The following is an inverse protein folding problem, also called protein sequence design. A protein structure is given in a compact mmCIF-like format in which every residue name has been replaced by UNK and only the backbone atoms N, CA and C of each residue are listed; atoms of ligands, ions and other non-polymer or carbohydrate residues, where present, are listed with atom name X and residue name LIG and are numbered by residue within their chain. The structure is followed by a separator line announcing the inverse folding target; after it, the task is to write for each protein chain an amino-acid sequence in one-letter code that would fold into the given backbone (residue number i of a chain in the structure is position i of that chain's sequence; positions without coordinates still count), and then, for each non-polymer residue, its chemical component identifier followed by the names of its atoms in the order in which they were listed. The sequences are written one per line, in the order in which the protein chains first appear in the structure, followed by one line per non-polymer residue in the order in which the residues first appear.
data_IF_835332129901
#
_entry.id   IF_835332129901
#
_cell.length_a   1.000
_cell.length_b   1.000
_cell.length_c   1.000
_cell.angle_alpha   90.00
_cell.angle_beta   90.00
_cell.angle_gamma   90.00
#
_symmetry.space_group_name_H-M   'P 1'
#
loop_
_entity.id
_entity.type
_entity.pdbx_description
1 polymer ?
#
# COMPACT_ATOMS: atom_id res chain seq x y z
N UNK A 1 25.21 -35.91 37.08
CA UNK A 1 24.93 -34.68 35.91
C UNK A 1 23.78 -34.78 35.33
N UNK A 2 23.20 -35.64 34.18
CA UNK A 2 22.06 -35.83 33.38
C UNK A 2 20.61 -35.92 34.95
N UNK A 3 20.69 -36.52 35.63
CA UNK A 3 20.14 -36.69 36.62
C UNK A 3 19.47 -35.51 36.96
N UNK A 4 20.53 -34.78 37.70
CA UNK A 4 20.64 -33.25 38.68
C UNK A 4 19.86 -32.10 37.65
N UNK A 5 20.85 -32.59 36.70
CA UNK A 5 19.94 -30.93 35.58
C UNK A 5 18.13 -31.31 35.17
N UNK A 6 17.87 -32.53 35.06
CA UNK A 6 16.51 -32.95 34.92
C UNK A 6 15.91 -32.47 36.33
N UNK A 7 16.54 -32.93 37.24
CA UNK A 7 15.61 -32.47 39.09
C UNK A 7 15.52 -31.23 38.85
N UNK A 8 16.57 -30.83 38.33
CA UNK A 8 16.45 -28.92 38.46
C UNK A 8 15.77 -28.40 37.63
N UNK A 9 15.46 -28.71 36.55
CA UNK A 9 14.51 -28.30 35.21
C UNK A 9 13.06 -29.10 35.53
N UNK A 10 12.26 -30.09 36.86
CA UNK A 10 11.66 -30.43 36.80
C UNK A 10 11.33 -29.57 38.29
N UNK A 11 12.44 -28.85 39.04
CA UNK A 11 11.91 -27.47 40.20
C UNK A 11 11.75 -26.56 39.02
N UNK A 12 12.18 -25.65 38.13
CA UNK A 12 11.73 -25.03 37.26
C UNK A 12 10.28 -24.82 36.65
N UNK A 13 10.14 -26.43 36.30
CA UNK A 13 8.83 -26.30 35.62
C UNK A 13 7.62 -26.47 37.01
N UNK A 14 7.74 -26.46 38.22
CA UNK A 14 7.00 -26.35 39.08
C UNK A 14 6.81 -24.79 39.51
N UNK A 15 7.44 -23.85 38.97
CA UNK A 15 7.63 -22.42 39.26
C UNK A 15 6.88 -21.76 38.23
N UNK A 16 6.56 -22.26 37.25
CA UNK A 16 6.00 -21.68 36.23
C UNK A 16 3.77 -21.46 36.67
N UNK A 17 3.53 -20.49 35.81
CA UNK A 17 2.15 -20.31 36.11
C UNK A 17 1.21 -21.79 36.47
N UNK A 18 0.11 -22.42 37.43
CA UNK A 18 -0.55 -23.25 36.64
C UNK A 18 -1.09 -23.09 35.79
N UNK A 19 -1.44 -22.94 34.93
CA UNK A 19 -2.45 -22.44 33.37
C UNK A 19 -1.28 -23.15 32.27
N UNK A 20 0.25 -22.99 32.74
CA UNK A 20 0.81 -23.11 31.79
C UNK A 20 1.23 -24.58 31.96
N UNK A 21 1.15 -25.16 33.20
CA UNK A 21 1.52 -26.81 33.63
C UNK A 21 0.33 -27.38 33.08
N UNK A 22 -0.95 -26.56 33.48
CA UNK A 22 -2.21 -27.81 33.06
C UNK A 22 -1.74 -27.73 31.55
N UNK A 23 -1.61 -27.26 30.39
CA UNK A 23 -1.78 -26.84 29.03
C UNK A 23 -0.26 -27.27 28.76
N UNK A 24 1.08 -27.96 29.59
CA UNK A 24 1.89 -28.71 28.77
C UNK A 24 1.57 -30.08 29.23
N UNK A 25 0.74 -30.47 30.51
CA UNK A 25 0.37 -31.75 30.65
C UNK A 25 -0.84 -32.12 29.40
N UNK A 26 -1.43 -31.71 28.67
CA UNK A 26 -2.51 -31.83 27.89
C UNK A 26 -2.16 -31.95 26.32
N UNK A 27 -1.10 -30.93 25.85
CA UNK A 27 -0.41 -30.96 24.96
C UNK A 27 0.22 -32.65 25.14
N UNK A 28 1.18 -32.99 26.19
CA UNK A 28 1.93 -33.95 26.17
C UNK A 28 0.69 -35.61 26.45
N UNK A 29 0.08 -35.14 26.51
CA UNK A 29 -0.88 -36.51 26.19
C UNK A 29 -1.50 -36.48 24.88
N UNK A 30 -1.56 -35.45 24.47
CA UNK A 30 -1.84 -34.92 22.95
C UNK A 30 -1.05 -35.40 21.86
N UNK A 31 0.15 -35.52 22.19
CA UNK A 31 1.36 -35.67 21.45
C UNK A 31 1.30 -37.15 21.27
N UNK A 32 1.55 -37.66 22.62
CA UNK A 32 1.56 -39.05 22.76
C UNK A 32 1.03 -40.05 22.15
N UNK A 33 -0.94 -39.49 21.96
CA UNK A 33 -1.70 -40.03 21.36
C UNK A 33 -1.44 -40.03 20.11
N UNK A 34 -0.69 -38.92 19.28
CA UNK A 34 -0.79 -38.47 18.04
C UNK A 34 0.56 -39.22 17.43
N UNK A 35 1.62 -39.53 18.40
CA UNK A 35 2.95 -40.67 18.21
C UNK A 35 2.32 -41.98 17.67
N UNK A 36 1.54 -42.70 18.55
CA UNK A 36 0.38 -43.83 17.95
C UNK A 36 0.15 -43.97 17.02
N UNK A 37 -0.48 -43.21 16.29
CA UNK A 37 -1.19 -42.72 15.09
C UNK A 37 -0.13 -42.72 13.57
N UNK A 38 0.68 -42.10 14.27
CA UNK A 38 1.88 -41.85 12.98
C UNK A 38 2.62 -42.78 13.80
N UNK A 39 3.32 -44.01 14.13
CA UNK A 39 2.86 -45.12 14.08
C UNK A 39 2.78 -46.31 13.26
N UNK A 40 1.19 -46.27 13.05
CA UNK A 40 0.26 -46.96 12.22
C UNK A 40 0.14 -46.14 10.85
N UNK A 41 0.57 -45.28 10.46
CA UNK A 41 0.43 -44.23 9.30
C UNK A 41 2.06 -44.16 8.31
N UNK A 42 2.76 -44.29 9.73
CA UNK A 42 4.17 -44.13 8.96
C UNK A 42 5.03 -44.72 9.81
N UNK A 43 4.80 -46.18 9.18
CA UNK A 43 6.37 -47.21 10.20
C UNK A 43 7.83 -46.83 10.02
N UNK A 44 8.04 -46.16 8.63
CA UNK A 44 9.66 -45.79 8.57
C UNK A 44 9.87 -44.53 9.43
N UNK A 45 8.86 -43.99 10.34
CA UNK A 45 9.62 -42.90 10.84
C UNK A 45 9.80 -43.71 12.33
N UNK A 46 9.46 -44.90 12.75
CA UNK A 46 9.83 -45.26 13.85
C UNK A 46 11.20 -45.74 15.07
N UNK A 47 12.40 -45.73 14.34
CA UNK A 47 13.47 -45.60 15.02
C UNK A 47 14.16 -43.61 14.78
N UNK A 48 13.34 -43.46 14.05
CA UNK A 48 13.76 -41.61 14.90
C UNK A 48 12.49 -41.26 15.68
N UNK A 49 12.06 -41.15 16.14
CA UNK A 49 10.94 -40.89 17.38
C UNK A 49 11.30 -41.19 18.55
N UNK A 50 11.66 -40.20 19.33
CA UNK A 50 12.06 -40.96 20.70
C UNK A 50 10.98 -40.61 21.94
N UNK A 51 10.89 -40.94 22.59
CA UNK A 51 9.91 -40.56 23.89
C UNK A 51 9.33 -39.05 24.02
N UNK A 52 8.19 -38.94 24.14
CA UNK A 52 7.78 -37.40 23.97
C UNK A 52 8.36 -36.76 25.30
N UNK A 53 8.77 -35.53 24.94
CA UNK A 53 9.53 -34.79 26.45
C UNK A 53 8.14 -34.94 27.27
N UNK A 54 8.62 -35.09 28.86
CA UNK A 54 8.18 -34.15 29.73
C UNK A 54 7.92 -32.94 29.94
N UNK A 55 9.43 -32.33 30.18
CA UNK A 55 9.50 -30.30 30.11
C UNK A 55 9.14 -29.71 29.41
N UNK A 56 9.25 -30.07 28.36
CA UNK A 56 9.39 -29.58 27.58
C UNK A 56 8.66 -29.47 25.72
N UNK A 57 7.08 -30.50 25.81
CA UNK A 57 6.51 -30.64 24.86
C UNK A 57 6.22 -29.93 23.77
N UNK A 58 6.40 -28.59 23.71
CA UNK A 58 6.32 -27.57 22.65
C UNK A 58 7.85 -27.28 22.07
N UNK A 59 8.82 -28.35 22.17
CA UNK A 59 9.67 -27.67 21.18
C UNK A 59 9.61 -29.50 20.53
N UNK A 60 9.03 -30.18 20.85
CA UNK A 60 8.84 -31.37 20.14
C UNK A 60 8.70 -31.33 18.48
N UNK A 61 9.22 -32.24 17.57
CA UNK A 61 9.39 -31.70 15.58
C UNK A 61 8.32 -33.01 15.84
N UNK A 62 7.21 -32.57 14.76
CA UNK A 62 6.13 -32.95 14.03
C UNK A 62 6.63 -33.94 13.54
N UNK A 63 7.92 -34.09 13.01
CA UNK A 63 8.48 -35.15 11.84
C UNK A 63 7.62 -35.92 10.73
N UNK A 64 7.05 -34.56 10.02
CA UNK A 64 5.87 -34.62 9.15
C UNK A 64 6.50 -34.56 7.66
N UNK A 65 6.56 -35.01 6.66
CA UNK A 65 7.24 -34.93 5.00
C UNK A 65 7.47 -33.60 5.23
N UNK A 66 7.11 -32.56 5.38
CA UNK A 66 7.92 -31.01 5.03
C UNK A 66 9.04 -30.96 6.06
N UNK A 67 9.06 -31.66 7.08
CA UNK A 67 10.20 -31.91 7.76
C UNK A 67 11.63 -32.23 7.26
N UNK A 68 11.34 -33.45 6.31
CA UNK A 68 12.57 -34.13 5.79
C UNK A 68 12.96 -33.33 4.42
N UNK A 69 14.15 -32.88 4.05
CA UNK A 69 14.92 -32.60 2.75
C UNK A 69 14.50 -33.64 1.73
N UNK A 70 14.26 -33.54 0.12
CA UNK A 70 13.55 -33.99 -1.10
C UNK A 70 14.41 -35.38 -0.84
N UNK A 71 15.68 -35.55 -0.73
CA UNK A 71 16.64 -36.85 -1.11
C UNK A 71 16.69 -38.30 -0.02
N UNK A 72 15.60 -37.68 1.00
CA UNK A 72 15.53 -38.60 2.02
C UNK A 72 15.01 -40.03 1.53
N UNK A 73 15.30 -41.23 2.01
CA UNK A 73 14.75 -42.44 1.58
C UNK A 73 13.94 -42.56 2.80
N UNK A 74 13.72 -41.88 3.91
CA UNK A 74 12.37 -42.04 4.90
C UNK A 74 10.75 -41.12 4.05
N UNK A 75 11.42 -40.35 3.35
CA UNK A 75 10.66 -39.35 3.06
C UNK A 75 9.98 -39.81 1.51
N UNK A 76 10.95 -40.63 0.36
CA UNK A 76 10.41 -41.55 -0.34
C UNK A 76 8.89 -42.45 -0.52
N UNK A 77 8.99 -43.25 1.59
CA UNK A 77 8.49 -44.27 1.83
C UNK A 77 7.06 -43.44 2.12
N UNK A 78 6.72 -41.71 2.60
CA UNK A 78 5.63 -41.27 2.89
C UNK A 78 4.85 -40.28 1.79
N UNK A 79 5.16 -41.39 0.53
CA UNK A 79 3.99 -40.49 -0.76
C UNK A 79 2.73 -40.39 -0.62
N UNK A 80 1.74 -41.19 0.06
CA UNK A 80 0.34 -40.55 0.49
C UNK A 80 0.25 -39.95 1.47
N UNK A 81 1.16 -40.01 2.25
CA UNK A 81 1.02 -39.02 3.29
C UNK A 81 1.57 -37.49 3.09
N UNK A 82 2.34 -37.18 2.05
CA UNK A 82 2.96 -35.87 1.29
C UNK A 82 1.94 -35.85 0.71
N UNK A 83 1.04 -35.91 -0.35
CA UNK A 83 0.11 -35.64 -0.73
C UNK A 83 -0.93 -34.79 -0.17
N UNK A 84 -1.37 -35.82 0.80
CA UNK A 84 -2.49 -35.10 2.18
C UNK A 84 -1.78 -34.04 2.54
N UNK A 85 -0.63 -33.58 3.27
CA UNK A 85 0.12 -32.51 4.16
C UNK A 85 0.29 -31.72 3.01
N UNK A 86 0.66 -31.69 1.62
CA UNK A 86 0.56 -30.88 0.40
C UNK A 86 -0.93 -30.18 0.35
N UNK A 87 -2.18 -30.74 0.72
CA UNK A 87 -3.32 -29.97 0.13
C UNK A 87 -3.68 -29.38 1.15
N UNK A 88 -3.41 -29.86 2.30
CA UNK A 88 -3.62 -29.60 3.57
C UNK A 88 -2.52 -27.93 3.92
N UNK A 89 -1.66 -27.81 3.56
CA UNK A 89 -0.62 -26.75 3.25
C UNK A 89 -0.76 -25.52 2.41
N UNK A 90 -1.55 -26.08 1.42
CA UNK A 90 -2.18 -25.17 0.47
C UNK A 90 -3.23 -24.17 0.63
N UNK A 91 -4.37 -25.34 1.65
CA UNK A 91 -5.48 -24.60 2.23
C UNK A 91 -5.09 -23.33 3.32
N UNK A 92 -3.69 -24.27 3.97
CA UNK A 92 -3.50 -23.21 5.31
C UNK A 92 -2.88 -22.09 4.70
N UNK A 93 -1.99 -22.13 3.75
CA UNK A 93 -1.27 -20.94 2.82
C UNK A 93 -2.65 -19.87 2.77
N UNK A 94 -3.70 -20.54 1.74
CA UNK A 94 -4.62 -19.08 1.27
C UNK A 94 -5.90 -18.84 2.71
N UNK A 95 -5.78 -19.79 3.69
CA UNK A 95 -6.28 -18.94 4.73
C UNK A 95 -5.08 -17.83 5.58
N UNK A 96 -4.07 -18.39 5.11
CA UNK A 96 -3.04 -17.45 6.06
C UNK A 96 -3.06 -15.91 5.30
N UNK A 97 -3.12 -16.28 3.99
CA UNK A 97 -3.66 -14.75 3.29
C UNK A 97 -4.82 -13.90 3.35
N UNK A 98 -5.41 -14.75 3.66
CA UNK A 98 -6.76 -14.18 3.72
C UNK A 98 -7.08 -13.56 4.97
N UNK A 99 -6.38 -14.01 6.24
CA UNK A 99 -5.51 -13.30 7.43
C UNK A 99 -5.07 -12.40 7.76
N UNK A 100 -3.82 -12.21 6.63
CA UNK A 100 -2.90 -11.24 6.45
C UNK A 100 -3.65 -9.74 5.53
N UNK A 101 -4.78 -10.37 4.78
CA UNK A 101 -5.68 -9.18 3.93
C UNK A 101 -6.27 -8.68 5.15
N UNK A 102 -7.27 -9.14 6.26
CA UNK A 102 -7.72 -9.05 7.06
C UNK A 102 -6.85 -8.32 8.15
N UNK A 103 -5.92 -8.86 8.62
CA UNK A 103 -5.11 -7.91 9.13
C UNK A 103 -4.66 -6.14 8.79
N UNK A 104 -4.48 -6.54 7.60
CA UNK A 104 -4.00 -5.27 6.63
C UNK A 104 -5.53 -4.22 6.67
N UNK A 105 -6.55 -4.90 6.31
CA UNK A 105 -8.04 -3.97 6.26
C UNK A 105 -8.22 -3.09 7.70
N UNK A 106 -8.02 -4.20 8.40
CA UNK A 106 -8.23 -3.83 9.99
C UNK A 106 -7.07 -2.56 10.71
N UNK A 107 -5.98 -3.01 10.47
CA UNK A 107 -5.09 -1.98 10.14
C UNK A 107 -5.49 -0.21 9.58
N UNK A 108 -5.79 -0.68 8.33
CA UNK A 108 -5.82 0.72 7.86
C UNK A 108 -7.06 1.73 7.70
N UNK A 109 -8.41 0.84 8.40
CA UNK A 109 -9.32 1.42 9.35
C UNK A 109 -8.69 2.15 10.45
N UNK A 110 -8.36 1.63 11.18
CA UNK A 110 -8.14 2.15 12.59
C UNK A 110 -7.35 3.53 12.51
N UNK A 111 -6.36 3.35 11.24
CA UNK A 111 -5.33 4.46 10.92
C UNK A 111 -6.32 5.64 9.91
N UNK A 112 -7.24 5.52 9.68
CA UNK A 112 -7.93 6.28 9.23
C UNK A 112 -8.96 7.23 10.22
N UNK A 113 -9.30 5.95 11.19
CA UNK A 113 -10.22 6.47 12.45
C UNK A 113 -9.39 7.68 13.35
N UNK A 114 -7.87 6.93 13.69
CA UNK A 114 -7.18 7.94 14.12
C UNK A 114 -7.06 9.76 13.49
N UNK A 115 -6.49 9.06 12.36
CA UNK A 115 -6.42 10.47 11.80
C UNK A 115 -7.47 11.69 11.83
N UNK A 116 -8.73 11.10 11.63
CA UNK A 116 -10.08 12.04 11.84
C UNK A 116 -10.63 12.29 13.07
N UNK A 117 -10.25 11.36 14.11
CA UNK A 117 -11.22 11.68 15.07
C UNK A 117 -10.09 11.60 16.96
N UNK A 118 -8.95 11.26 16.74
CA UNK A 118 -7.96 11.22 17.71
C UNK A 118 -7.43 12.68 17.77
N UNK A 119 -7.73 13.47 19.50
CA UNK A 119 -7.27 14.67 19.08
C UNK A 119 -6.24 14.67 20.74
N UNK A 120 -5.50 15.32 20.82
CA UNK A 120 -4.70 15.53 22.25
C UNK A 120 -3.80 14.00 22.23
N UNK A 121 -2.78 14.71 23.64
CA UNK A 121 -1.73 13.68 23.81
C UNK A 121 -1.99 12.82 23.92
N UNK A 122 -2.87 12.14 25.01
CA UNK A 122 -3.26 11.25 25.74
C UNK A 122 -4.06 9.76 24.80
N UNK A 123 -4.97 10.52 24.24
CA UNK A 123 -5.51 9.90 23.42
C UNK A 123 -4.97 9.02 22.34
N UNK A 124 -4.19 9.86 21.55
CA UNK A 124 -2.93 9.63 20.61
C UNK A 124 -1.57 8.71 20.90
N UNK A 125 -1.79 8.56 22.18
CA UNK A 125 -0.72 7.25 22.82
C UNK A 125 -1.28 6.29 22.97
N UNK A 126 -2.56 6.10 23.25
CA UNK A 126 -3.63 4.95 23.93
C UNK A 126 -3.77 4.29 21.53
N UNK A 127 -3.97 5.62 20.76
CA UNK A 127 -4.76 5.26 19.64
C UNK A 127 -3.28 4.08 19.45
N UNK A 128 -1.95 4.86 19.39
CA UNK A 128 -0.89 4.86 18.93
C UNK A 128 -0.07 3.14 19.20
N UNK A 129 -0.63 3.40 20.37
CA UNK A 129 -0.21 1.45 21.27
C UNK A 129 -1.18 0.79 20.41
N UNK A 130 -1.94 0.74 20.50
CA UNK A 130 -3.32 -0.02 19.26
C UNK A 130 -2.76 -0.49 18.16
N UNK A 131 -2.14 0.89 17.57
CA UNK A 131 -1.71 0.99 16.13
C UNK A 131 -0.57 0.06 15.73
N UNK A 132 0.34 -0.44 16.85
CA UNK A 132 1.23 -1.21 17.57
C UNK A 132 0.68 -2.70 17.17
N UNK A 133 -0.07 -3.24 17.44
CA UNK A 133 -0.98 -4.25 18.68
C UNK A 133 -1.11 -5.09 16.54
N UNK A 134 -1.68 -4.29 16.20
CA UNK A 134 -2.48 -4.44 14.57
C UNK A 134 -0.87 -4.31 13.86
N UNK A 135 0.04 -3.89 14.18
CA UNK A 135 1.51 -3.89 13.54
C UNK A 135 1.69 -5.65 13.65
N UNK A 136 1.96 -5.32 14.56
CA UNK A 136 2.22 -7.30 15.21
C UNK A 136 2.01 -8.00 14.99
N UNK A 137 0.25 -8.04 14.71
CA UNK A 137 -0.72 -9.24 14.54
C UNK A 137 -0.83 -8.79 12.87
N UNK A 138 -0.03 -7.85 11.69
CA UNK A 138 -0.27 -8.01 10.58
C UNK A 138 1.19 -9.10 10.17
N UNK A 139 2.41 -8.98 11.25
CA UNK A 139 3.37 -9.70 10.81
C UNK A 139 2.96 -10.92 11.60
N UNK A 140 2.19 -11.22 12.45
CA UNK A 140 2.01 -13.05 12.65
C UNK A 140 1.65 -13.52 11.60
N UNK A 141 0.64 -12.61 10.99
CA UNK A 141 -0.35 -13.51 9.81
C UNK A 141 0.66 -13.82 9.02
N UNK A 142 1.41 -12.33 8.45
CA UNK A 142 2.48 -12.79 7.51
C UNK A 142 3.70 -14.33 7.77
N UNK A 143 4.35 -13.84 8.96
CA UNK A 143 4.82 -15.29 9.48
C UNK A 143 4.18 -16.60 9.44
N UNK A 144 2.59 -16.90 9.93
CA UNK A 144 2.12 -18.36 9.21
C UNK A 144 1.93 -18.82 8.34
N UNK A 145 2.05 -17.23 6.89
CA UNK A 145 1.79 -17.99 5.26
C UNK A 145 3.26 -18.08 5.10
N UNK A 146 4.66 -17.56 6.13
CA UNK A 146 5.58 -17.89 5.25
C UNK A 146 6.03 -19.32 5.52
N UNK A 147 5.51 -19.98 6.66
CA UNK A 147 5.74 -20.88 7.40
C UNK A 147 5.39 -22.07 6.36
N UNK A 148 3.60 -21.87 5.92
CA UNK A 148 3.20 -22.70 5.40
C UNK A 148 3.91 -22.83 3.75
N UNK A 149 4.54 -21.72 3.57
CA UNK A 149 5.06 -21.41 1.99
C UNK A 149 6.19 -22.84 2.14
N UNK A 150 7.17 -22.12 2.97
CA UNK A 150 8.32 -23.16 3.73
C UNK A 150 8.27 -24.31 3.13
N UNK A 151 7.29 -24.46 3.90
CA UNK A 151 6.28 -26.44 4.05
C UNK A 151 5.99 -26.83 2.46
N UNK A 152 5.41 -26.12 1.70
CA UNK A 152 4.72 -26.47 0.55
C UNK A 152 6.18 -26.19 -0.66
N UNK A 153 7.38 -25.34 -0.45
CA UNK A 153 8.47 -25.43 -1.18
C UNK A 153 9.18 -26.60 -0.67
N UNK A 154 9.08 -27.01 0.13
CA UNK A 154 9.92 -28.10 0.75
C UNK A 154 9.17 -29.66 -0.08
N UNK A 155 7.81 -29.91 0.17
CA UNK A 155 6.82 -30.33 -0.40
C UNK A 155 7.05 -30.85 -2.35
N UNK A 156 7.62 -29.63 -2.97
CA UNK A 156 7.52 -30.09 -3.91
C UNK A 156 7.29 -28.32 -5.16
N UNK A 157 6.50 -27.62 -4.25
CA UNK A 157 5.97 -26.10 -4.99
C UNK A 157 7.31 -25.49 -5.19
N UNK A 158 6.98 -24.80 -6.93
CA UNK A 158 8.09 -24.18 -7.18
C UNK A 158 7.91 -23.04 -6.68
N UNK A 159 9.58 -22.81 -6.66
CA UNK A 159 9.98 -21.11 -5.70
C UNK A 159 9.01 -20.13 -6.55
N UNK A 160 8.81 -20.05 -8.27
CA UNK A 160 8.43 -19.40 -8.84
C UNK A 160 6.93 -19.33 -8.90
N UNK A 161 6.06 -19.94 -8.68
CA UNK A 161 4.93 -20.40 -8.78
C UNK A 161 3.95 -18.99 -8.74
N UNK A 162 3.68 -18.74 -9.06
CA UNK A 162 2.69 -17.07 -9.73
C UNK A 162 1.34 -17.24 -8.19
N UNK A 163 1.08 -18.18 -8.09
CA UNK A 163 -0.65 -18.48 -6.98
C UNK A 163 -0.04 -17.98 -5.61
N UNK A 164 1.37 -18.55 -5.36
CA UNK A 164 2.14 -18.52 -3.66
C UNK A 164 3.69 -18.08 -3.50
N UNK A 165 3.52 -16.76 -4.16
CA UNK A 165 4.71 -16.29 -4.03
C UNK A 165 5.20 -15.52 -2.77
N UNK A 166 6.57 -15.28 -2.77
CA UNK A 166 6.95 -14.98 -1.64
C UNK A 166 6.90 -13.41 -1.01
N UNK A 167 6.27 -13.63 0.52
CA UNK A 167 5.71 -12.48 1.17
C UNK A 167 6.77 -11.76 1.21
N UNK A 168 7.07 -10.23 1.15
CA UNK A 168 8.08 -10.01 2.08
C UNK A 168 7.48 -8.55 3.01
N UNK A 169 8.45 -7.73 3.88
CA UNK A 169 7.93 -6.96 4.74
C UNK A 169 7.33 -5.99 4.42
N UNK A 170 8.33 -5.36 3.37
CA UNK A 170 7.61 -4.39 2.91
C UNK A 170 6.13 -4.03 1.96
N UNK A 171 5.67 -5.54 1.59
CA UNK A 171 4.39 -6.04 0.79
C UNK A 171 3.19 -5.59 1.97
N UNK A 172 3.14 -5.79 3.32
CA UNK A 172 1.87 -5.60 4.31
C UNK A 172 1.40 -4.09 4.40
N UNK A 173 0.92 -3.60 3.33
CA UNK A 173 0.29 -2.72 2.96
C UNK A 173 -0.67 -2.70 2.21
N UNK A 174 -1.91 -2.08 2.18
CA UNK A 174 -3.12 -1.89 0.56
C UNK A 174 -3.08 -0.80 0.34
N UNK A 175 -2.87 -0.14 -0.96
CA UNK A 175 -3.96 1.38 -1.40
C UNK A 175 -4.76 1.64 -0.92
N UNK A 176 -4.81 2.61 -0.55
CA UNK A 176 -5.84 3.23 -0.15
C UNK A 176 -7.33 3.88 -1.05
N UNK A 177 -8.00 3.42 -1.53
CA UNK A 177 -8.94 3.94 -3.00
C UNK A 177 -9.49 4.70 -2.41
N UNK A 178 -10.12 4.85 -1.25
CA UNK A 178 -10.73 5.95 -0.63
C UNK A 178 -9.98 7.29 -0.82
N UNK A 179 -8.62 7.35 -0.80
CA UNK A 179 -8.15 8.99 -0.67
C UNK A 179 -8.20 9.00 -2.58
N UNK A 180 -8.33 10.55 -2.24
CA UNK A 180 -7.45 11.64 -3.59
C UNK A 180 -6.35 10.93 -4.30
N UNK A 181 -6.44 10.29 -5.44
CA UNK A 181 -4.75 9.46 -6.18
C UNK A 181 -3.86 11.55 -5.72
N UNK A 182 -2.73 10.81 -5.18
CA UNK A 182 -1.51 11.65 -4.89
C UNK A 182 -0.24 11.41 -6.30
N UNK A 183 0.45 12.50 -6.15
CA UNK A 183 0.98 12.51 -7.15
C UNK A 183 2.63 11.54 -7.05
N UNK A 184 2.11 10.44 -7.69
CA UNK A 184 3.02 9.18 -8.01
C UNK A 184 2.94 7.85 -7.36
N UNK A 185 0.91 7.50 -6.96
CA UNK A 185 0.55 6.18 -6.62
C UNK A 185 0.54 5.64 -7.87
N UNK A 186 0.66 6.29 -9.36
CA UNK A 186 0.36 5.58 -10.62
C UNK A 186 1.72 4.37 -10.73
N UNK A 187 3.03 5.11 -10.06
CA UNK A 187 4.09 3.75 -9.91
C UNK A 187 4.23 3.46 -9.07
N UNK A 188 3.22 3.50 -8.30
CA UNK A 188 2.85 2.42 -6.64
C UNK A 188 2.18 1.11 -7.37
N UNK A 189 2.85 -0.26 -7.35
CA UNK A 189 2.33 -1.13 -7.70
C UNK A 189 1.45 -2.12 -5.95
N UNK A 190 -0.02 -2.66 -6.13
CA UNK A 190 -0.32 -3.26 -5.22
C UNK A 190 0.66 -4.30 -4.78
N UNK A 191 0.77 -4.70 -4.05
CA UNK A 191 1.02 -6.49 -4.02
C UNK A 191 0.60 -7.54 -4.31
N UNK A 192 1.07 -8.77 -4.79
CA UNK A 192 0.99 -9.48 -5.43
C UNK A 192 -0.54 -10.00 -5.05
N UNK A 193 -0.23 -10.21 -3.45
CA UNK A 193 -1.62 -10.81 -3.06
C UNK A 193 -3.04 -10.21 -2.66
N UNK A 194 -3.03 -9.11 -3.26
CA UNK A 194 -4.12 -8.29 -3.57
C UNK A 194 -4.90 -8.87 -4.82
N UNK A 195 -4.12 -9.32 -5.78
CA UNK A 195 -4.45 -9.55 -7.27
C UNK A 195 -5.14 -10.86 -6.69
N UNK A 196 -6.14 -10.99 -6.63
CA UNK A 196 -7.03 -11.73 -5.59
C UNK A 196 -6.54 -12.85 -5.75
N UNK A 197 -5.94 -13.75 -4.82
CA UNK A 197 -6.41 -15.52 -4.71
C UNK A 197 -7.47 -16.11 -4.71
N UNK A 198 -7.79 -17.16 -5.52
CA UNK A 198 -9.44 -17.99 -6.30
C UNK A 198 -9.76 -18.32 -4.66
N UNK A 199 -11.15 -18.29 -4.09
CA UNK A 199 -11.38 -18.92 -3.06
C UNK A 199 -11.43 -20.37 -3.06
N UNK A 200 -10.63 -20.69 -1.88
CA UNK A 200 -10.66 -22.35 -2.09
C UNK A 200 -11.78 -23.07 -2.11
N UNK A 201 -12.30 -24.68 -2.60
CA UNK A 201 -13.33 -25.39 -2.64
C UNK A 201 -14.50 -24.64 -3.66
N UNK A 202 -14.42 -23.84 -4.52
CA UNK A 202 -15.43 -23.48 -5.78
C UNK A 202 -15.47 -24.32 -6.47
N UNK A 203 -16.15 -24.59 -6.90
CA UNK A 203 -16.30 -25.53 -8.78
C UNK A 203 -15.99 -24.31 -9.60
N UNK A 204 -15.41 -24.99 -10.74
CA UNK A 204 -14.47 -24.01 -12.11
C UNK A 204 -15.49 -22.91 -12.31
N UNK A 205 -16.67 -23.49 -12.66
CA UNK A 205 -17.53 -22.50 -12.47
C UNK A 205 -17.45 -21.52 -12.25
N UNK A 206 -17.68 -21.42 -10.48
CA UNK A 206 -17.44 -20.65 -9.59
C UNK A 206 -16.73 -19.89 -10.41
N UNK A 207 -15.54 -20.38 -10.17
CA UNK A 207 -13.97 -19.72 -10.58
C UNK A 207 -14.06 -18.97 -10.94
N UNK A 208 -14.45 -18.93 -12.01
CA UNK A 208 -14.80 -18.66 -13.62
C UNK A 208 -14.92 -16.85 -13.31
N UNK A 209 -16.52 -17.39 -12.34
CA UNK A 209 -17.54 -16.05 -12.29
C UNK A 209 -16.50 -15.12 -11.29
N UNK A 210 -16.14 -15.97 -10.44
CA UNK A 210 -15.31 -14.79 -9.12
C UNK A 210 -14.22 -13.98 -9.77
N UNK A 211 -13.67 -14.71 -10.55
CA UNK A 211 -12.31 -14.01 -11.19
C UNK A 211 -13.22 -12.99 -12.42
N UNK A 212 -14.37 -13.40 -12.99
CA UNK A 212 -14.47 -12.31 -14.27
C UNK A 212 -15.01 -11.00 -12.99
N UNK A 213 -15.63 -10.94 -12.16
CA UNK A 213 -16.44 -10.41 -11.45
C UNK A 213 -15.69 -9.20 -10.94
N UNK A 214 -14.46 -9.61 -10.41
CA UNK A 214 -13.31 -8.77 -9.82
C UNK A 214 -12.37 -7.97 -10.60
N UNK A 215 -12.45 -8.79 -11.76
CA UNK A 215 -11.64 -7.97 -12.97
C UNK A 215 -12.58 -7.10 -13.43
N UNK A 216 -13.84 -6.98 -13.45
CA UNK A 216 -14.96 -6.55 -13.69
C UNK A 216 -14.79 -5.16 -12.35
N UNK A 217 -14.80 -5.40 -11.54
CA UNK A 217 -14.79 -4.47 -10.33
C UNK A 217 -13.45 -3.53 -10.43
N UNK A 218 -11.98 -4.07 -10.64
CA UNK A 218 -10.92 -3.81 -11.03
C UNK A 218 -10.66 -3.03 -12.25
N UNK A 219 -11.14 -3.57 -13.63
CA UNK A 219 -11.57 -2.54 -14.46
C UNK A 219 -12.50 -1.39 -14.19
N UNK A 220 -13.29 -1.57 -13.46
CA UNK A 220 -14.07 0.20 -13.43
C UNK A 220 -13.39 0.92 -12.76
N UNK A 221 -12.25 0.63 -11.06
CA UNK A 221 -11.71 1.07 -10.50
C UNK A 221 -10.27 1.81 -11.35
N UNK A 222 -10.10 0.87 -12.18
CA UNK A 222 -9.05 1.22 -13.56
C UNK A 222 -9.42 2.33 -14.41
N UNK A 223 -10.45 2.23 -15.15
CA UNK A 223 -11.59 2.72 -15.81
C UNK A 223 -11.66 4.31 -15.31
N UNK A 224 -12.45 4.20 -14.00
CA UNK A 224 -12.43 5.44 -13.12
C UNK A 224 -11.12 6.14 -13.06
N UNK A 225 -10.02 5.80 -12.60
CA UNK A 225 -8.52 6.28 -12.79
C UNK A 225 -8.26 6.81 -13.74
N UNK A 226 -8.23 6.36 -14.55
CA UNK A 226 -7.85 6.55 -15.99
C UNK A 226 -8.87 7.81 -16.65
N UNK A 227 -10.03 7.42 -16.55
CA UNK A 227 -10.91 8.50 -16.96
C UNK A 227 -10.48 9.91 -16.06
N UNK A 228 -10.47 10.17 -14.91
CA UNK A 228 -10.48 11.27 -13.66
C UNK A 228 -8.75 11.60 -14.31
N UNK A 229 -7.83 11.02 -14.26
CA UNK A 229 -6.29 11.21 -14.70
C UNK A 229 -6.36 12.45 -16.48
N UNK A 230 -7.34 11.74 -17.10
CA UNK A 230 -7.93 12.19 -18.16
C UNK A 230 -8.68 13.66 -18.20
N UNK A 231 -9.25 13.94 -17.37
CA UNK A 231 -9.95 15.08 -16.96
C UNK A 231 -9.05 16.07 -16.32
N UNK A 232 -8.25 15.56 -14.98
CA UNK A 232 -7.49 16.70 -14.63
C UNK A 232 -6.31 16.94 -16.06
N UNK A 233 -6.08 16.29 -16.69
CA UNK A 233 -4.88 17.37 -17.87
C UNK A 233 -5.92 17.72 -18.59
N UNK A 234 -7.28 17.62 -18.66
CA UNK A 234 -7.98 18.21 -19.97
C UNK A 234 -7.87 19.96 -18.98
N UNK A 235 -8.89 20.00 -17.71
CA UNK A 235 -8.90 20.80 -16.74
C UNK A 235 -7.20 21.91 -16.97
N UNK A 236 -6.00 21.19 -16.04
CA UNK A 236 -4.70 21.52 -16.50
C UNK A 236 -4.62 22.94 -17.66
N UNK A 237 -4.84 21.76 -18.74
CA UNK A 237 -4.64 22.79 -20.36
C UNK A 237 -5.81 23.89 -20.33
N UNK A 238 -6.57 23.68 -19.60
CA UNK A 238 -7.91 24.80 -19.90
C UNK A 238 -7.41 26.09 -18.72
N UNK A 239 -6.76 25.26 -17.66
CA UNK A 239 -6.36 26.54 -16.54
C UNK A 239 -5.09 27.29 -17.49
N UNK A 240 -4.22 26.42 -17.96
CA UNK A 240 -2.98 27.31 -18.69
C UNK A 240 -3.60 28.64 -19.53
N UNK A 241 -4.54 27.97 -20.14
CA UNK A 241 -5.21 29.36 -21.31
C UNK A 241 -5.94 30.70 -20.59
N UNK A 242 -7.20 29.62 -19.44
CA UNK A 242 -7.48 30.92 -18.79
C UNK A 242 -6.44 32.00 -17.92
N UNK A 243 -5.44 31.18 -17.52
CA UNK A 243 -4.23 31.87 -16.90
C UNK A 243 -3.94 33.15 -17.83
N UNK A 244 -3.20 32.89 -18.95
CA UNK A 244 -2.89 33.74 -19.81
C UNK A 244 -4.11 35.02 -20.14
N UNK A 245 -5.24 34.25 -20.95
CA UNK A 245 -6.03 35.32 -20.76
C UNK A 245 -6.64 36.22 -20.35
N UNK A 246 -6.68 35.89 -18.51
CA UNK A 246 -6.66 36.85 -17.19
C UNK A 246 -5.58 37.83 -17.58
N UNK A 247 -4.06 37.50 -17.74
CA UNK A 247 -2.84 38.25 -17.59
C UNK A 247 -3.17 38.97 -18.68
N UNK A 248 -3.34 38.85 -19.83
CA UNK A 248 -4.09 39.30 -21.26
C UNK A 248 -5.15 40.86 -20.91
N UNK A 249 -6.16 40.26 -20.11
CA UNK A 249 -7.21 41.25 -19.81
C UNK A 249 -6.42 42.38 -18.69
N UNK A 250 -6.41 41.70 -17.94
CA UNK A 250 -5.66 42.74 -16.61
C UNK A 250 -4.63 43.43 -16.70
N UNK A 251 -3.78 43.44 -17.91
CA UNK A 251 -2.77 44.32 -18.88
C UNK A 251 -3.82 45.44 -19.48
N UNK A 252 -4.43 44.65 -20.52
CA UNK A 252 -5.45 46.04 -21.19
C UNK A 252 -6.55 46.96 -20.06
N UNK A 253 -6.24 46.43 -18.85
CA UNK A 253 -7.57 46.98 -18.11
C UNK A 253 -6.35 48.50 -17.06
N UNK A 254 -5.44 47.44 -17.06
CA UNK A 254 -4.56 48.73 -16.29
C UNK A 254 -4.00 49.73 -17.93
N UNK A 255 -3.64 49.23 -18.63
CA UNK A 255 -3.49 49.97 -19.87
C UNK A 255 -4.73 51.00 -19.85
N UNK A 256 -5.66 50.63 -20.24
CA UNK A 256 -7.06 51.72 -19.99
C UNK A 256 -7.07 52.45 -18.93
N UNK A 257 -6.42 52.29 -17.80
CA UNK A 257 -6.55 53.10 -16.44
C UNK A 257 -5.17 54.09 -16.34
N UNK A 258 -4.22 53.70 -17.19
CA UNK A 258 -3.06 54.67 -17.10
C UNK A 258 -3.50 56.02 -17.93
N UNK A 259 -3.92 55.37 -19.48
CA UNK A 259 -4.36 56.28 -20.14
C UNK A 259 -6.03 57.47 -19.56
N UNK A 260 -6.50 57.28 -18.67
CA UNK A 260 -7.33 57.34 -18.52
C UNK A 260 -6.98 58.53 -17.06
N UNK A 261 -5.84 58.38 -16.45
CA UNK A 261 -5.33 59.20 -15.52
C UNK A 261 -4.94 60.16 -15.90
N UNK A 262 -3.59 59.93 -16.91
CA UNK A 262 -3.16 60.63 -17.87
C UNK A 262 -4.32 61.92 -18.55
N UNK A 263 -5.64 61.81 -18.60
CA UNK A 263 -6.52 62.52 -19.90
C UNK A 263 -6.90 63.02 -18.23
N UNK A 264 -6.84 63.16 -16.87
CA UNK A 264 -7.59 63.83 -15.73
C UNK A 264 -6.91 64.77 -15.38
N UNK A 265 -7.06 65.97 -15.62
CA UNK A 265 -6.67 67.48 -14.54
C UNK A 265 -6.82 67.38 -13.33
N UNK A 266 -6.17 67.12 -12.05
CA UNK A 266 -5.89 68.01 -10.76
C UNK A 266 -6.74 69.14 -10.53
N UNK A 267 -8.08 68.65 -10.38
CA UNK A 267 -8.80 69.62 -9.93
C UNK A 267 -9.10 70.20 -8.17
N UNK A 268 -8.22 69.25 -7.30
CA UNK A 268 -8.08 69.36 -5.91
C UNK A 268 -7.08 69.92 -5.92
N UNK A 269 -5.85 70.04 -6.94
CA UNK A 269 -4.99 71.25 -6.19
C UNK A 269 -4.35 72.65 -6.40
N UNK A 270 -5.47 73.34 -6.31
CA UNK A 270 -5.96 74.90 -6.53
C UNK A 270 -7.28 75.02 -5.73
N UNK A 271 -6.47 75.71 -4.55
CA UNK A 271 -7.40 76.49 -4.16
C UNK A 271 -7.56 78.25 -4.09
N UNK A 272 -8.95 78.87 -3.63
CA UNK A 272 -9.60 79.83 -4.15
C UNK A 272 -8.59 81.39 -4.33
N UNK A 273 -7.26 81.03 -3.67
CA UNK A 273 -6.51 82.08 -3.97
C UNK A 273 -4.97 81.71 -4.29
N UNK A 274 -5.24 80.57 -5.24
CA UNK A 274 -3.94 80.16 -6.33
C UNK A 274 -2.68 79.45 -5.74
N UNK A 275 -2.64 79.52 -4.15
CA UNK A 275 -1.73 78.53 -3.77
C UNK A 275 -1.97 77.12 -3.59
N UNK A 276 -0.61 76.33 -3.82
CA UNK A 276 -0.84 74.60 -4.06
C UNK A 276 -0.95 74.06 -2.18
N UNK A 277 -1.99 73.32 -1.61
CA UNK A 277 -2.19 72.87 -1.29
C UNK A 277 -1.16 71.39 -0.83
N UNK A 278 -0.27 71.04 0.02
CA UNK A 278 0.21 70.15 0.25
C UNK A 278 -0.49 68.64 0.76
N UNK A 279 -1.73 68.57 0.95
CA UNK A 279 -2.01 67.54 1.86
C UNK A 279 -3.30 66.62 0.58
N UNK A 280 -2.71 64.88 0.66
CA UNK A 280 -3.24 64.17 0.12
C UNK A 280 -3.73 64.00 -1.04
N UNK A 281 -3.30 64.87 -2.29
CA UNK A 281 -3.90 64.46 -3.75
C UNK A 281 -2.98 63.43 -4.22
N UNK A 282 -2.88 62.24 -4.34
CA UNK A 282 -1.88 61.64 -5.48
C UNK A 282 -2.34 62.61 -7.10
N UNK A 283 -1.15 63.10 -7.54
CA UNK A 283 -0.98 63.02 -8.56
C UNK A 283 -1.70 62.28 -9.11
N UNK A 284 -2.43 62.82 -10.65
CA UNK A 284 -3.04 61.57 -11.72
C UNK A 284 -1.43 61.52 -12.17
N UNK A 285 -0.60 62.04 -12.89
CA UNK A 285 0.96 61.72 -13.03
C UNK A 285 1.63 60.38 -12.11
N UNK A 286 0.78 60.33 -11.33
CA UNK A 286 1.58 59.35 -10.06
C UNK A 286 1.20 57.85 -10.21
N UNK A 287 -0.53 58.11 -10.09
CA UNK A 287 -1.47 57.33 -10.88
C UNK A 287 -1.59 56.35 -11.52
N UNK A 288 -1.08 57.23 -13.04
CA UNK A 288 -0.84 56.95 -14.17
C UNK A 288 0.68 55.89 -14.63
N UNK A 289 1.97 56.64 -13.89
CA UNK A 289 2.56 55.73 -13.68
C UNK A 289 2.98 54.10 -12.30
N UNK A 290 1.91 54.62 -11.60
CA UNK A 290 1.44 53.09 -11.07
C UNK A 290 0.83 52.08 -12.12
N UNK A 291 -0.27 52.44 -12.86
CA UNK A 291 -1.24 52.08 -13.63
C UNK A 291 -0.35 51.19 -15.13
N UNK A 292 0.65 52.61 -15.06
CA UNK A 292 1.55 51.83 -16.10
C UNK A 292 2.75 50.78 -15.92
N UNK A 293 3.38 50.96 -14.61
CA UNK A 293 3.96 49.80 -13.65
C UNK A 293 3.03 48.06 -13.50
N UNK A 294 1.96 48.48 -13.41
CA UNK A 294 1.04 47.31 -13.35
C UNK A 294 0.74 46.82 -14.63
N UNK A 295 0.67 47.64 -15.69
CA UNK A 295 0.51 46.79 -17.24
C UNK A 295 1.68 46.19 -17.70
N UNK A 296 2.99 46.59 -17.11
CA UNK A 296 4.31 45.74 -17.41
C UNK A 296 4.64 45.15 -16.63
N UNK A 297 3.74 44.61 -15.85
CA UNK A 297 3.89 43.32 -15.02
C UNK A 297 3.56 42.11 -15.36
N UNK A 298 1.74 42.63 -15.91
CA UNK A 298 0.94 41.73 -16.72
C UNK A 298 1.19 41.47 -17.80
N UNK A 299 2.25 42.53 -18.51
CA UNK A 299 2.62 42.02 -20.07
C UNK A 299 3.86 41.05 -19.98
N UNK A 300 4.67 41.38 -18.93
CA UNK A 300 5.97 40.37 -18.74
C UNK A 300 4.74 38.63 -18.10
N UNK A 301 3.67 39.10 -17.42
CA UNK A 301 3.44 37.36 -16.82
C UNK A 301 2.49 37.11 -18.09
N UNK A 302 2.39 37.47 -19.04
CA UNK A 302 1.42 36.93 -20.14
C UNK A 302 2.55 36.63 -21.43
N UNK A 303 3.52 37.46 -21.19
CA UNK A 303 5.24 36.52 -22.10
C UNK A 303 5.12 35.42 -21.48
N UNK A 304 5.37 35.38 -20.31
CA UNK A 304 6.07 34.13 -19.42
C UNK A 304 5.29 33.03 -19.68
N UNK A 305 3.68 33.11 -19.69
CA UNK A 305 2.79 32.15 -19.60
C UNK A 305 2.42 31.53 -20.83
N UNK A 306 2.88 32.51 -22.10
CA UNK A 306 2.50 31.82 -23.40
C UNK A 306 3.50 30.94 -24.07
N UNK A 307 5.58 31.23 -23.23
CA UNK A 307 6.20 30.60 -23.61
C UNK A 307 5.96 29.21 -22.61
N UNK A 308 5.30 29.33 -21.20
CA UNK A 308 5.51 28.06 -20.59
C UNK A 308 3.85 27.25 -22.01
N UNK A 309 3.40 27.69 -22.49
CA UNK A 309 2.12 27.39 -22.96
C UNK A 309 3.02 26.49 -23.99
N UNK A 310 3.85 26.93 -24.69
CA UNK A 310 4.64 26.52 -25.74
C UNK A 310 5.62 25.42 -26.21
N UNK A 311 6.28 25.56 -24.39
CA UNK A 311 6.83 24.45 -24.25
C UNK A 311 6.08 23.06 -23.65
N UNK A 312 4.97 23.21 -23.23
CA UNK A 312 4.13 22.28 -22.67
C UNK A 312 3.86 21.51 -23.81
N UNK A 313 3.22 22.36 -24.87
CA UNK A 313 2.51 21.71 -26.60
C UNK A 313 3.92 21.23 -27.04
N UNK A 314 4.42 21.73 -27.22
CA UNK A 314 6.00 20.92 -27.81
C UNK A 314 6.43 19.45 -27.17
N UNK A 315 6.77 19.67 -25.64
CA UNK A 315 6.24 18.39 -25.13
C UNK A 315 5.49 17.18 -25.20
N UNK A 316 4.07 17.82 -25.01
CA UNK A 316 2.64 17.03 -25.50
C UNK A 316 3.13 16.65 -26.59
N UNK A 317 3.86 17.14 -27.70
CA UNK A 317 4.16 15.99 -29.37
C UNK A 317 4.94 15.47 -28.98
N UNK A 318 6.47 15.74 -28.54
CA UNK A 318 7.24 14.71 -28.09
C UNK A 318 7.12 13.52 -27.43
N UNK A 319 6.12 13.54 -26.92
CA UNK A 319 5.60 12.36 -25.95
C UNK A 319 4.81 11.59 -26.87
N UNK A 320 3.85 12.02 -27.56
CA UNK A 320 2.94 11.43 -28.75
C UNK A 320 3.68 11.10 -29.54
N UNK A 321 4.81 11.47 -30.29
CA UNK A 321 5.97 10.54 -31.33
C UNK A 321 6.65 9.75 -30.40
N UNK A 322 7.22 9.48 -29.50
CA UNK A 322 7.57 8.84 -28.41
C UNK A 322 6.52 7.58 -28.56
N UNK A 323 5.42 7.93 -27.96
CA UNK A 323 4.70 7.00 -27.77
C UNK A 323 4.20 6.41 -29.03
N UNK A 324 3.75 6.67 -30.12
CA UNK A 324 3.48 6.27 -31.80
C UNK A 324 4.67 5.30 -31.97
N UNK A 325 5.78 5.75 -31.78
CA UNK A 325 7.42 4.80 -32.05
C UNK A 325 7.51 3.70 -31.06
N UNK A 326 7.17 4.08 -29.78
CA UNK A 326 7.17 3.26 -28.92
C UNK A 326 6.17 1.77 -29.02
N UNK A 327 5.09 2.01 -29.20
CA UNK A 327 3.73 1.16 -29.34
C UNK A 327 4.07 0.35 -30.92
N UNK A 328 4.03 1.09 -31.90
CA UNK A 328 4.57 0.63 -33.23
C UNK A 328 5.95 -0.38 -33.29
N UNK A 329 6.85 -0.14 -32.50
CA UNK A 329 8.23 -1.10 -32.41
C UNK A 329 7.58 -2.60 -31.29
N UNK A 330 6.92 -2.01 -30.31
CA UNK A 330 6.52 -3.13 -29.26
C UNK A 330 5.30 -3.96 -30.00
N UNK A 331 4.50 -3.65 -31.03
CA UNK A 331 3.70 -4.25 -31.57
C UNK A 331 4.31 -5.18 -33.01
N UNK A 332 5.50 -5.26 -33.06
CA UNK A 332 6.17 -5.83 -34.37
C UNK A 332 7.01 -7.09 -33.61
N UNK A 333 7.07 -7.08 -32.48
CA UNK A 333 7.81 -8.67 -31.73
C UNK A 333 6.92 -8.97 -31.27
#
# INVERSE_FOLDING_TARGET
IKIQAMLSELKASKALPEPVIAARKKLRADLTTWRQSQYQLCPALRPLIDEVDAVHPENEKLLLPSYFPISDTIRSSLNSVEKVEYSLREGQAYDALDEVREKIKIFNANLDFKKNNVFGQGPNTRAQAYLKELTADKVKAAQKYRRAREALVRLGLSKDDKSLQELHDNQLFSKDASRPAQLGDSKREDPWFWTVGQPSGMNNQEKADWSLELDRVKYFRDRSSRNRTREEKEILESEMLRTTRSFKKTCEAWAKISIRELGLECKSCINTEGQLSSEKCLHPQARSAYASSQQAVYARLTSDSEEYQIRAESKSNDYKIWFAFFFILRLRD
#
